data_IF_939484079608
#
_entry.id   IF_939484079608
#
_cell.length_a   1.000
_cell.length_b   1.000
_cell.length_c   1.000
_cell.angle_alpha   90.00
_cell.angle_beta   90.00
_cell.angle_gamma   90.00
#
_symmetry.space_group_name_H-M   'P 1'
#
loop_
_entity.id
_entity.type
_entity.pdbx_description
1 polymer ?
#
# COMPACT_ATOMS: atom_id res chain seq x y z
N UNK A 1 -29.44 -81.32 7.62
CA UNK A 1 -30.02 -81.67 6.54
C UNK A 1 -29.93 -80.79 5.00
N UNK A 2 -29.26 -80.94 4.64
CA UNK A 2 -28.81 -80.02 3.03
C UNK A 2 -28.10 -78.81 3.97
N UNK A 3 -26.88 -78.21 3.24
CA UNK A 3 -26.01 -78.67 2.47
C UNK A 3 -26.85 -77.95 0.67
N UNK A 4 -25.97 -77.30 0.19
CA UNK A 4 -24.47 -77.11 -0.23
C UNK A 4 -23.89 -76.10 -0.82
N UNK A 5 -22.89 -75.59 -1.67
CA UNK A 5 -21.40 -76.10 -1.34
C UNK A 5 -20.46 -74.95 -1.06
N UNK A 6 -19.22 -75.47 -1.07
CA UNK A 6 -18.52 -74.76 -1.01
C UNK A 6 -17.50 -74.10 -2.37
N UNK A 7 -16.50 -73.39 -2.14
CA UNK A 7 -15.44 -72.70 -3.04
C UNK A 7 -14.96 -71.33 -3.42
N UNK A 8 -14.54 -70.74 -3.61
CA UNK A 8 -12.12 -71.44 -3.21
C UNK A 8 -11.98 -69.62 -2.78
N UNK A 9 -10.59 -70.01 -1.79
CA UNK A 9 -9.65 -68.86 -1.93
C UNK A 9 -8.45 -69.09 -2.51
N UNK A 10 -7.76 -68.14 -2.41
CA UNK A 10 -6.70 -67.94 -1.84
C UNK A 10 -6.22 -66.02 -2.29
N UNK A 11 -5.45 -65.58 -1.17
CA UNK A 11 -5.05 -63.86 -1.21
C UNK A 11 -4.45 -63.67 -2.05
N UNK A 12 -3.93 -62.32 -2.16
CA UNK A 12 -2.89 -61.62 -2.77
C UNK A 12 -2.95 -59.91 -2.68
N UNK A 13 -2.36 -59.54 -2.08
CA UNK A 13 -1.73 -58.17 -2.16
C UNK A 13 -2.61 -57.53 -1.50
N UNK A 14 -1.89 -56.38 -0.33
CA UNK A 14 -2.57 -55.01 0.01
C UNK A 14 -2.71 -54.15 -1.00
N UNK A 15 -3.61 -53.93 -1.25
CA UNK A 15 -3.37 -52.15 -1.94
C UNK A 15 -2.89 -51.49 -0.84
N UNK A 16 -1.67 -50.57 -1.38
CA UNK A 16 -1.85 -49.02 0.16
C UNK A 16 -3.09 -48.63 0.06
N UNK A 17 -3.46 -48.29 0.52
CA UNK A 17 -4.78 -47.16 0.89
C UNK A 17 -3.30 -45.63 0.35
N UNK A 18 -3.10 -45.32 -1.15
CA UNK A 18 -2.76 -44.14 -1.43
C UNK A 18 -3.46 -42.75 -1.20
N UNK A 19 -3.23 -42.86 0.25
CA UNK A 19 -3.25 -40.97 0.91
C UNK A 19 -2.72 -40.74 0.17
N UNK A 20 -3.02 -39.87 -0.66
CA UNK A 20 -2.41 -38.01 -1.28
C UNK A 20 -2.09 -37.74 -0.32
N UNK A 21 -1.21 -38.06 0.36
CA UNK A 21 -0.47 -36.85 1.48
C UNK A 21 -0.38 -35.75 0.50
N UNK A 22 -0.99 -34.08 0.95
CA UNK A 22 -1.41 -33.22 0.44
C UNK A 22 -0.16 -32.94 0.57
N UNK A 23 0.71 -32.20 -0.27
CA UNK A 23 1.95 -31.86 -1.01
C UNK A 23 2.08 -30.66 -0.23
N UNK A 24 2.25 -30.70 1.35
CA UNK A 24 2.51 -29.87 2.03
C UNK A 24 3.43 -28.64 1.97
N UNK A 25 2.79 -27.79 0.92
CA UNK A 25 3.55 -27.41 -0.18
C UNK A 25 4.88 -26.80 -0.01
N UNK A 26 6.17 -26.99 -0.45
CA UNK A 26 7.55 -27.00 -0.16
C UNK A 26 7.77 -25.88 -0.35
N UNK A 27 7.34 -24.76 0.68
CA UNK A 27 7.62 -23.65 -0.02
C UNK A 27 7.60 -22.80 1.47
N UNK A 28 8.53 -21.55 1.94
CA UNK A 28 8.62 -21.08 2.99
C UNK A 28 7.44 -19.81 2.89
N UNK A 29 6.41 -19.94 3.49
CA UNK A 29 4.90 -18.65 3.26
C UNK A 29 5.48 -17.21 3.14
N UNK A 30 4.86 -16.99 1.84
CA UNK A 30 4.57 -15.16 1.48
C UNK A 30 3.27 -14.72 2.43
N UNK A 31 3.72 -13.96 2.66
CA UNK A 31 2.73 -12.64 3.12
C UNK A 31 2.83 -11.49 2.24
N UNK A 32 1.89 -10.80 1.60
CA UNK A 32 2.05 -9.42 0.97
C UNK A 32 1.61 -8.47 2.01
N UNK A 33 2.13 -7.49 1.96
CA UNK A 33 1.74 -6.29 2.61
C UNK A 33 1.68 -4.70 1.77
N UNK A 34 0.13 -4.35 1.52
CA UNK A 34 0.65 -3.28 0.64
C UNK A 34 0.66 -1.78 1.41
N UNK A 35 0.75 -0.96 0.50
CA UNK A 35 0.82 0.74 1.01
C UNK A 35 -0.22 1.38 0.65
N UNK A 36 -0.28 3.05 1.14
CA UNK A 36 -1.14 3.61 0.66
C UNK A 36 -2.10 3.44 -0.54
N UNK A 37 -3.66 3.20 -0.25
CA UNK A 37 -4.43 3.50 -1.27
C UNK A 37 -4.74 1.91 -2.28
N UNK A 38 -3.48 0.88 -1.88
CA UNK A 38 -3.41 -0.37 -2.03
C UNK A 38 -4.55 -1.67 -1.36
N UNK A 39 -5.47 -1.01 -1.11
CA UNK A 39 -6.73 -1.65 -0.06
C UNK A 39 -8.04 -1.50 -0.42
N UNK A 40 -8.44 -2.79 -0.82
CA UNK A 40 -10.13 -2.30 -0.88
C UNK A 40 -10.65 -1.74 0.40
N UNK A 41 -11.37 -1.11 0.78
CA UNK A 41 -12.21 -0.42 1.80
C UNK A 41 -13.46 -0.27 1.78
N UNK A 42 -14.75 -1.50 2.60
CA UNK A 42 -15.84 -1.19 2.37
C UNK A 42 -16.31 -0.62 3.64
N UNK A 43 -17.23 -0.01 3.58
CA UNK A 43 -17.91 0.74 4.40
C UNK A 43 -19.38 -0.42 4.85
N UNK A 44 -19.62 -0.75 6.39
CA UNK A 44 -20.28 -1.59 6.35
C UNK A 44 -21.25 -1.55 7.63
N UNK A 45 -22.68 -1.35 7.15
CA UNK A 45 -23.83 -1.10 8.19
C UNK A 45 -23.76 -1.52 9.60
N UNK A 46 -23.59 -0.85 10.78
CA UNK A 46 -23.42 -1.63 11.75
C UNK A 46 -24.86 -2.38 12.53
N UNK A 47 -26.03 -2.18 11.54
CA UNK A 47 -26.80 -2.17 11.73
C UNK A 47 -27.56 -4.10 11.29
N UNK A 48 -27.01 -3.79 9.81
CA UNK A 48 -27.64 -5.41 9.00
C UNK A 48 -26.39 -6.05 8.59
N UNK A 49 -24.99 -5.62 8.64
CA UNK A 49 -23.83 -6.47 7.91
C UNK A 49 -24.12 -5.61 6.25
N UNK A 50 -24.65 -5.08 5.98
CA UNK A 50 -24.75 -4.54 4.40
C UNK A 50 -23.42 -3.67 4.42
N UNK A 51 -22.53 -4.56 3.24
CA UNK A 51 -20.95 -3.68 2.69
C UNK A 51 -21.33 -2.80 1.56
N UNK A 52 -20.98 -1.84 1.44
CA UNK A 52 -20.79 -1.27 0.26
C UNK A 52 -18.83 -0.99 -0.32
N UNK A 53 -18.69 -1.53 -1.47
CA UNK A 53 -16.56 -0.79 -1.61
C UNK A 53 -17.09 0.85 -1.98
N UNK A 54 -16.33 1.62 -0.80
CA UNK A 54 -16.13 2.65 -1.50
C UNK A 54 -14.50 2.98 -1.74
N UNK A 55 -14.08 1.93 -1.35
CA UNK A 55 -12.43 2.55 -2.13
C UNK A 55 -11.86 1.08 -2.66
N UNK A 56 -11.04 0.83 -4.09
CA UNK A 56 -11.16 1.46 -4.76
C UNK A 56 -12.39 1.34 -5.92
N UNK A 57 -12.91 2.83 -6.27
CA UNK A 57 -14.14 2.76 -6.90
C UNK A 57 -14.26 3.27 -8.23
N UNK A 58 -14.86 2.85 -9.23
CA UNK A 58 -14.99 4.18 -10.58
C UNK A 58 -16.19 4.48 -10.44
N UNK A 59 -17.28 3.78 -10.55
CA UNK A 59 -18.78 3.74 -10.51
C UNK A 59 -18.93 5.04 -9.10
N UNK A 60 -19.55 6.15 -9.51
CA UNK A 60 -19.93 6.75 -8.75
C UNK A 60 -19.03 7.02 -7.87
N UNK A 61 -17.86 7.04 -7.55
CA UNK A 61 -16.95 7.59 -7.04
C UNK A 61 -16.89 8.74 -5.67
N UNK A 62 -16.84 9.15 -6.20
CA UNK A 62 -16.93 10.65 -5.18
C UNK A 62 -18.11 10.29 -4.55
N UNK A 63 -19.54 10.27 -5.06
CA UNK A 63 -20.34 10.82 -4.26
C UNK A 63 -20.80 9.74 -3.26
N UNK A 64 -20.02 8.19 -3.10
CA UNK A 64 -19.74 7.09 -2.38
C UNK A 64 -18.61 7.30 -1.21
N UNK A 65 -17.56 7.69 -1.49
CA UNK A 65 -16.20 8.07 -0.68
C UNK A 65 -16.76 9.25 -0.18
N UNK A 66 -17.50 10.32 -0.61
CA UNK A 66 -17.72 11.28 0.26
C UNK A 66 -18.86 10.81 1.46
N UNK A 67 -19.62 10.29 0.82
CA UNK A 67 -20.74 9.77 1.86
C UNK A 67 -20.22 8.81 3.08
N UNK A 68 -19.33 8.33 3.00
CA UNK A 68 -18.91 7.05 3.79
C UNK A 68 -18.04 7.00 4.54
N UNK A 69 -16.87 7.30 3.69
CA UNK A 69 -15.41 7.65 3.81
C UNK A 69 -14.46 9.25 4.71
N UNK A 70 -15.12 9.87 4.29
CA UNK A 70 -15.02 10.99 4.93
C UNK A 70 -14.79 10.93 6.48
N UNK A 71 -13.74 11.53 7.02
CA UNK A 71 -13.68 11.32 8.19
C UNK A 71 -12.64 12.34 9.28
N UNK A 72 -12.78 12.61 10.13
CA UNK A 72 -12.05 12.99 11.52
C UNK A 72 -11.07 12.22 11.93
N UNK A 73 -10.02 12.92 12.84
CA UNK A 73 -9.05 12.23 13.65
C UNK A 73 -9.31 12.55 15.07
N UNK A 74 -9.76 11.40 15.39
CA UNK A 74 -9.79 11.04 17.35
C UNK A 74 -8.96 11.23 17.76
N UNK A 75 -8.55 12.25 18.54
CA UNK A 75 -7.05 12.24 19.68
C UNK A 75 -7.02 11.49 21.06
N UNK A 76 -8.54 11.20 21.27
CA UNK A 76 -8.59 10.21 22.16
C UNK A 76 -8.56 9.03 21.84
N UNK A 77 -8.98 8.46 20.90
CA UNK A 77 -8.44 7.20 19.95
C UNK A 77 -7.03 6.70 19.33
N UNK A 78 -6.84 8.07 18.77
CA UNK A 78 -6.39 7.79 17.77
C UNK A 78 -6.19 7.56 16.47
N UNK A 79 -7.26 7.45 16.34
CA UNK A 79 -7.59 7.14 14.77
C UNK A 79 -8.54 7.83 13.86
N UNK A 80 -8.50 7.92 12.52
CA UNK A 80 -9.55 8.49 11.74
C UNK A 80 -11.14 7.74 11.26
N UNK A 81 -11.95 8.46 12.25
CA UNK A 81 -13.34 7.85 12.50
C UNK A 81 -14.11 8.70 11.42
N UNK A 82 -15.05 7.36 10.59
CA UNK A 82 -16.10 8.02 9.72
C UNK A 82 -17.11 9.09 10.48
N UNK A 83 -17.22 10.10 9.37
CA UNK A 83 -18.38 10.88 9.59
C UNK A 83 -19.88 10.55 10.05
N UNK A 84 -20.06 8.95 8.82
CA UNK A 84 -21.54 8.60 9.18
C UNK A 84 -20.94 7.20 10.04
N UNK A 85 -21.60 7.68 11.77
CA UNK A 85 -21.60 6.84 12.69
C UNK A 85 -22.43 5.44 12.53
N UNK A 86 -23.50 5.66 11.42
CA UNK A 86 -24.37 4.12 10.92
C UNK A 86 -23.47 2.92 10.26
N UNK A 87 -22.26 3.38 10.00
CA UNK A 87 -21.54 2.16 9.11
C UNK A 87 -19.56 2.33 10.16
N UNK A 88 -19.23 1.15 9.75
CA UNK A 88 -17.64 1.20 10.19
C UNK A 88 -16.71 0.97 8.93
N UNK A 89 -15.78 1.49 8.70
CA UNK A 89 -14.70 0.87 7.71
C UNK A 89 -14.07 -0.78 7.98
N UNK A 90 -14.27 -1.32 7.02
CA UNK A 90 -13.58 -2.84 7.21
C UNK A 90 -13.05 -2.80 5.74
N UNK A 91 -11.70 -4.10 5.75
CA UNK A 91 -11.04 -4.55 4.92
C UNK A 91 -11.55 -5.92 4.34
N UNK A 92 -11.86 -6.52 3.31
CA UNK A 92 -12.02 -8.07 2.82
C UNK A 92 -10.77 -8.47 3.59
N UNK A 93 -11.32 -9.83 4.02
CA UNK A 93 -10.57 -11.21 4.20
C UNK A 93 -10.78 -12.19 3.64
N UNK A 94 -11.31 -12.15 2.43
CA UNK A 94 -11.39 -13.10 1.00
C UNK A 94 -10.37 -13.03 0.46
N UNK A 95 -10.10 -14.69 0.02
CA UNK A 95 -8.96 -15.26 -0.38
C UNK A 95 -7.57 -14.87 0.80
N UNK A 96 -7.86 -15.34 1.82
CA UNK A 96 -6.98 -14.97 2.96
C UNK A 96 -6.27 -13.55 2.84
N UNK A 97 -6.99 -12.71 2.31
CA UNK A 97 -6.78 -11.32 2.87
C UNK A 97 -6.38 -10.89 1.66
N UNK A 98 -6.10 -11.96 0.49
CA UNK A 98 -5.25 -11.39 -1.33
C UNK A 98 -6.17 -10.98 -1.73
N UNK A 99 -7.65 -10.97 -1.92
CA UNK A 99 -8.69 -10.08 -2.50
C UNK A 99 -8.28 -8.77 -2.40
N UNK A 100 -8.29 -8.41 -1.10
CA UNK A 100 -8.11 -7.01 -0.36
C UNK A 100 -7.16 -6.01 -1.63
N UNK A 101 -6.00 -6.84 -1.72
CA UNK A 101 -4.67 -6.01 -2.67
C UNK A 101 -4.55 -6.41 -3.56
N UNK A 102 -5.33 -7.88 -4.86
CA UNK A 102 -5.47 -8.10 -6.00
C UNK A 102 -5.50 -7.59 -7.01
N UNK A 103 -6.47 -6.84 -7.37
CA UNK A 103 -7.58 -5.79 -7.83
C UNK A 103 -8.44 -4.82 -7.21
N UNK A 104 -8.33 -3.75 -7.14
CA UNK A 104 -8.53 -3.09 -6.31
C UNK A 104 -9.78 -2.53 -6.68
N UNK A 105 -10.52 -1.84 -7.88
CA UNK A 105 -12.08 -2.32 -8.21
C UNK A 105 -12.35 -3.54 -9.01
N UNK A 106 -12.42 -4.33 -8.43
CA UNK A 106 -12.70 -5.75 -9.40
C UNK A 106 -14.05 -6.12 -10.23
N UNK A 107 -14.51 -4.89 -10.24
CA UNK A 107 -15.52 -5.10 -11.54
C UNK A 107 -15.83 -5.64 -12.54
N UNK A 108 -17.12 -6.65 -13.10
CA UNK A 108 -16.93 -7.55 -13.92
C UNK A 108 -16.37 -6.33 -15.39
N UNK A 109 -16.83 -5.51 -15.29
CA UNK A 109 -16.30 -4.26 -16.45
C UNK A 109 -15.03 -4.17 -16.25
N UNK A 110 -14.40 -3.58 -15.59
CA UNK A 110 -12.89 -3.84 -14.70
C UNK A 110 -11.92 -5.03 -15.77
N UNK A 111 -12.48 -6.37 -15.32
CA UNK A 111 -11.85 -7.36 -15.22
C UNK A 111 -12.32 -7.74 -17.27
N UNK A 112 -13.68 -6.94 -18.24
CA UNK A 112 -13.56 -7.28 -19.65
C UNK A 112 -13.36 -6.39 -20.08
N UNK A 113 -12.56 -5.42 -19.63
CA UNK A 113 -11.53 -4.11 -20.26
C UNK A 113 -10.31 -4.36 -19.97
N UNK A 114 -9.94 -5.09 -18.96
CA UNK A 114 -8.56 -5.10 -18.34
C UNK A 114 -8.06 -4.19 -18.31
N UNK A 115 -8.77 -3.26 -17.42
CA UNK A 115 -8.50 -1.96 -16.39
C UNK A 115 -7.15 -1.98 -16.05
N UNK A 116 -5.67 -2.00 -16.01
CA UNK A 116 -4.41 -2.65 -15.27
C UNK A 116 -4.34 -1.48 -14.45
N UNK A 117 -4.85 -0.32 -14.80
CA UNK A 117 -4.90 1.11 -13.54
C UNK A 117 -5.52 0.75 -12.20
N UNK A 118 -6.37 -0.20 -11.94
CA UNK A 118 -6.78 -0.78 -10.61
C UNK A 118 -5.83 -2.04 -10.31
N UNK A 119 -5.12 -2.94 -10.59
CA UNK A 119 -4.68 -3.82 -10.61
C UNK A 119 -3.40 -3.66 -9.71
N UNK A 120 -2.77 -4.30 -8.70
CA UNK A 120 -2.00 -3.29 -7.45
C UNK A 120 -0.86 -5.16 -7.52
N UNK A 121 -1.33 -5.88 -6.28
CA UNK A 121 -0.65 -7.24 -6.26
C UNK A 121 -0.90 -8.58 -7.07
N UNK A 122 -2.06 -8.01 -8.41
CA UNK A 122 -2.43 -9.26 -9.49
C UNK A 122 -1.05 -9.83 -10.11
N UNK A 123 -0.29 -9.06 -10.90
CA UNK A 123 0.54 -9.93 -11.46
C UNK A 123 2.15 -10.89 -10.54
N UNK A 124 1.93 -10.06 -9.47
CA UNK A 124 2.81 -11.03 -8.36
C UNK A 124 2.06 -12.02 -8.02
N UNK A 125 0.66 -12.19 -7.79
CA UNK A 125 0.31 -13.46 -7.29
C UNK A 125 0.16 -14.26 -7.73
N UNK A 126 0.01 -14.09 -8.99
CA UNK A 126 -0.42 -15.02 -10.33
C UNK A 126 1.60 -15.39 -10.62
N UNK A 127 2.40 -14.70 -10.44
CA UNK A 127 4.03 -15.07 -10.27
C UNK A 127 3.92 -16.03 -9.55
N UNK A 128 3.66 -15.67 -8.18
CA UNK A 128 3.85 -16.74 -7.11
C UNK A 128 3.12 -17.86 -7.27
N UNK A 129 2.61 -17.85 -7.50
CA UNK A 129 1.20 -19.10 -8.07
C UNK A 129 2.03 -19.96 -8.99
N UNK A 130 2.17 -19.08 -10.12
CA UNK A 130 3.09 -20.04 -11.13
C UNK A 130 4.64 -20.85 -10.68
N UNK A 131 4.83 -20.30 -9.39
CA UNK A 131 6.11 -20.51 -8.57
C UNK A 131 5.82 -21.90 -7.75
N UNK A 132 4.37 -21.75 -7.75
CA UNK A 132 3.72 -23.27 -6.54
C UNK A 132 3.68 -22.97 -5.41
N UNK A 133 3.39 -21.50 -5.14
CA UNK A 133 2.87 -21.30 -3.98
C UNK A 133 1.33 -21.06 -3.77
N UNK A 134 0.84 -21.93 -2.71
CA UNK A 134 -0.94 -22.01 -2.41
C UNK A 134 -1.37 -21.18 -1.61
N UNK A 135 -2.31 -20.39 -2.04
CA UNK A 135 -3.23 -19.45 -1.51
C UNK A 135 -3.99 -19.63 -0.29
N UNK A 136 -3.73 -19.26 0.89
CA UNK A 136 -3.93 -19.65 1.72
C UNK A 136 -3.37 -21.06 2.75
N UNK A 137 -1.89 -21.46 1.98
CA UNK A 137 -1.03 -22.30 2.75
C UNK A 137 0.02 -21.99 3.02
N UNK A 138 0.68 -20.85 1.85
CA UNK A 138 1.96 -20.48 1.54
C UNK A 138 1.82 -19.33 1.09
N UNK A 139 0.10 -18.65 0.25
CA UNK A 139 0.40 -17.56 0.05
C UNK A 139 -0.74 -16.64 0.76
N UNK A 140 -0.85 -15.76 1.26
CA UNK A 140 -1.33 -14.73 1.77
C UNK A 140 -1.36 -13.28 2.12
N UNK A 141 -2.41 -12.70 1.89
CA UNK A 141 -2.49 -10.79 1.73
C UNK A 141 -2.83 -10.53 3.34
N UNK A 142 -2.43 -9.18 3.32
CA UNK A 142 -2.76 -8.49 4.30
C UNK A 142 -3.00 -6.57 3.49
N UNK A 143 -3.99 -6.12 3.47
CA UNK A 143 -4.56 -5.13 3.58
C UNK A 143 -4.89 -4.80 4.42
N UNK A 144 -5.23 -3.26 5.05
CA UNK A 144 -5.69 -2.47 6.13
C UNK A 144 -5.98 -1.39 5.84
N UNK A 145 -6.61 -0.44 6.92
CA UNK A 145 -7.43 1.18 6.22
C UNK A 145 -5.92 1.88 6.75
N UNK A 146 -5.57 2.47 5.22
CA UNK A 146 -4.63 3.15 4.86
C UNK A 146 -4.55 4.20 5.15
N UNK A 147 -5.72 4.95 5.82
CA UNK A 147 -6.00 6.01 6.19
C UNK A 147 -5.12 6.42 7.43
N UNK A 148 -5.11 5.67 8.77
CA UNK A 148 -4.83 5.38 10.17
C UNK A 148 -3.24 4.93 9.90
N UNK A 149 -2.30 5.40 10.95
CA UNK A 149 -1.68 5.41 11.64
C UNK A 149 -0.77 4.17 11.40
N UNK A 150 0.61 4.04 10.87
CA UNK A 150 1.19 2.68 10.91
C UNK A 150 1.55 1.65 12.18
N UNK A 151 1.51 2.50 12.91
CA UNK A 151 1.41 1.65 14.66
C UNK A 151 0.06 1.71 15.05
N UNK A 152 -1.35 2.22 14.44
CA UNK A 152 -2.16 1.92 15.40
C UNK A 152 -2.60 0.17 15.35
N UNK A 153 -3.38 0.24 16.63
CA UNK A 153 -3.52 -1.54 17.14
C UNK A 153 -4.09 -2.22 15.90
N UNK A 154 -5.04 -1.92 15.33
CA UNK A 154 -5.79 -2.61 14.15
C UNK A 154 -4.74 -3.16 13.57
N UNK A 155 -4.16 -2.21 12.89
CA UNK A 155 -3.39 -2.54 11.78
C UNK A 155 -1.84 -3.68 12.41
N UNK A 156 -1.43 -3.16 13.44
CA UNK A 156 -0.63 -3.58 13.75
C UNK A 156 -0.56 -5.00 14.67
N UNK A 157 -1.85 -5.27 15.25
CA UNK A 157 -2.10 -6.50 15.62
C UNK A 157 -2.70 -7.48 14.77
N UNK A 158 -3.33 -6.81 13.63
CA UNK A 158 -4.15 -7.97 12.42
C UNK A 158 -2.80 -8.14 11.64
N UNK A 159 -1.85 -7.24 11.75
CA UNK A 159 -0.16 -7.66 10.82
C UNK A 159 0.24 -9.32 12.32
N UNK A 160 0.06 -9.10 13.08
CA UNK A 160 0.21 -10.25 14.07
C UNK A 160 -0.62 -11.22 14.03
N UNK A 161 -1.68 -11.42 13.83
CA UNK A 161 -2.32 -12.65 13.55
C UNK A 161 -2.43 -13.20 12.26
N UNK A 162 -2.17 -12.64 10.91
CA UNK A 162 -1.87 -12.67 9.74
C UNK A 162 -0.49 -13.41 9.89
N UNK A 163 0.55 -13.30 10.83
CA UNK A 163 1.76 -13.63 10.55
C UNK A 163 1.71 -14.99 11.05
N UNK A 164 1.24 -14.99 12.37
CA UNK A 164 0.72 -16.32 13.06
C UNK A 164 -0.11 -17.08 12.35
N UNK A 165 -1.31 -16.71 11.85
CA UNK A 165 -2.31 -17.94 11.17
C UNK A 165 -1.44 -18.50 9.53
N UNK A 166 -0.17 -17.95 9.00
CA UNK A 166 0.46 -18.19 7.76
C UNK A 166 1.47 -19.03 8.31
N UNK A 167 1.94 -18.63 9.72
CA UNK A 167 2.89 -19.88 10.26
C UNK A 167 2.39 -21.35 10.78
N UNK A 168 1.19 -20.92 11.25
CA UNK A 168 0.63 -21.96 11.50
C UNK A 168 0.23 -22.69 9.90
N UNK A 169 -0.87 -22.28 9.12
CA UNK A 169 -0.51 -22.69 8.24
C UNK A 169 0.11 -23.33 6.96
N UNK A 170 1.27 -22.79 7.44
CA UNK A 170 2.17 -23.35 6.28
C UNK A 170 3.26 -24.74 7.12
N UNK A 171 2.82 -25.42 8.34
CA UNK A 171 3.25 -26.35 9.17
C UNK A 171 4.33 -26.06 10.12
N UNK A 172 4.30 -24.23 10.33
CA UNK A 172 5.44 -24.13 11.30
C UNK A 172 6.87 -23.65 10.67
N UNK A 173 6.62 -22.85 9.33
CA UNK A 173 7.71 -22.43 9.02
C UNK A 173 7.62 -20.93 8.83
N UNK A 174 8.65 -20.07 8.96
CA UNK A 174 8.58 -18.68 8.82
C UNK A 174 8.56 -18.27 8.00
N UNK A 175 7.70 -16.88 8.13
CA UNK A 175 7.09 -16.26 6.75
C UNK A 175 8.25 -14.95 5.78
N UNK A 176 8.12 -15.18 4.61
CA UNK A 176 8.49 -14.30 3.84
C UNK A 176 8.10 -13.12 3.51
N UNK A 177 8.08 -12.01 4.26
CA UNK A 177 7.18 -10.59 4.05
C UNK A 177 7.35 -10.02 2.92
N UNK A 178 6.75 -9.77 1.82
CA UNK A 178 6.76 -8.89 0.65
C UNK A 178 6.12 -7.45 0.96
N UNK A 179 6.55 -6.40 1.19
CA UNK A 179 6.08 -4.87 1.78
C UNK A 179 6.39 -3.98 0.43
N UNK A 180 4.86 -3.47 -0.21
CA UNK A 180 4.83 -2.39 -1.05
C UNK A 180 4.68 -1.18 -0.44
N UNK A 181 5.58 -0.04 -0.70
CA UNK A 181 5.39 1.61 -0.91
C UNK A 181 5.17 1.59 1.10
N UNK A 182 4.08 2.34 1.34
CA UNK A 182 3.61 2.68 2.89
C UNK A 182 3.44 1.33 3.67
N UNK A 183 3.42 0.04 3.29
CA UNK A 183 3.69 -1.43 3.98
C UNK A 183 5.08 -1.41 4.68
N UNK A 184 5.74 -0.82 3.92
CA UNK A 184 7.45 -0.99 4.44
C UNK A 184 6.96 0.09 5.76
N UNK A 185 6.79 0.70 6.13
CA UNK A 185 6.55 1.60 7.40
C UNK A 185 5.35 0.91 8.81
N UNK A 186 4.37 0.03 8.01
CA UNK A 186 4.10 -0.98 8.80
C UNK A 186 4.61 -1.66 9.34
N UNK A 187 5.55 -2.81 8.19
CA UNK A 187 6.16 -3.82 8.82
C UNK A 187 7.19 -2.80 9.88
N UNK A 188 8.09 -1.85 9.73
CA UNK A 188 8.81 -1.21 10.51
C UNK A 188 8.12 -1.08 11.65
N UNK A 189 7.53 -0.45 11.89
CA UNK A 189 6.56 0.06 12.99
C UNK A 189 6.39 -1.43 13.50
N UNK A 190 5.71 -2.40 12.94
CA UNK A 190 5.42 -3.96 13.97
C UNK A 190 6.70 -4.27 13.52
N UNK A 191 7.61 -4.28 13.70
CA UNK A 191 9.53 -4.88 13.94
C UNK A 191 9.60 -4.19 15.00
N UNK A 192 9.47 -2.71 15.31
CA UNK A 192 9.59 -2.37 16.48
C UNK A 192 9.31 -1.77 17.61
N UNK A 193 7.75 -2.35 17.28
CA UNK A 193 6.89 -2.66 18.27
C UNK A 193 7.01 -4.17 19.11
N UNK A 194 7.22 -4.89 18.20
CA UNK A 194 6.60 -6.41 18.48
C UNK A 194 7.90 -7.61 18.08
N UNK A 195 9.07 -6.71 18.08
CA UNK A 195 10.37 -7.26 17.99
C UNK A 195 10.73 -9.07 18.13
N UNK A 196 9.99 -9.63 18.87
CA UNK A 196 9.88 -10.80 20.07
C UNK A 196 8.95 -11.53 18.69
N UNK A 197 7.72 -11.36 18.53
CA UNK A 197 6.92 -11.64 17.67
C UNK A 197 7.62 -11.75 15.78
N UNK A 198 8.10 -10.72 15.66
CA UNK A 198 8.82 -10.91 14.38
C UNK A 198 9.85 -11.37 14.05
N UNK A 199 10.44 -11.43 15.64
CA UNK A 199 12.43 -12.42 15.31
C UNK A 199 11.43 -13.81 15.11
N UNK A 200 10.29 -14.43 15.75
CA UNK A 200 9.47 -16.18 15.99
C UNK A 200 9.16 -16.10 14.51
N UNK A 201 8.48 -15.42 14.16
CA UNK A 201 7.93 -15.61 12.80
C UNK A 201 7.87 -15.35 11.32
N UNK A 202 8.82 -14.33 11.07
CA UNK A 202 9.75 -13.65 9.83
C UNK A 202 10.80 -13.97 9.29
N UNK A 203 11.62 -14.56 8.10
CA UNK A 203 12.17 -15.22 7.70
C UNK A 203 13.23 -14.17 6.93
N UNK A 204 12.31 -13.96 5.85
CA UNK A 204 12.77 -12.91 5.08
C UNK A 204 11.85 -11.27 4.97
N UNK A 205 12.63 -10.23 4.89
CA UNK A 205 11.47 -9.25 4.50
C UNK A 205 12.06 -8.26 3.41
N UNK A 206 11.50 -8.46 2.32
CA UNK A 206 11.52 -7.54 0.96
C UNK A 206 10.75 -6.88 1.00
N UNK A 207 11.38 -5.65 0.48
CA UNK A 207 10.46 -3.95 0.70
C UNK A 207 10.88 -3.83 -0.66
N UNK A 208 9.46 -2.36 -1.11
CA UNK A 208 9.45 -2.13 -2.41
C UNK A 208 9.51 -1.13 -2.59
N UNK A 209 10.17 0.03 -2.92
CA UNK A 209 9.31 1.40 -3.30
C UNK A 209 9.04 1.76 -1.70
N UNK A 210 9.49 1.63 -0.42
CA UNK A 210 8.83 1.94 0.91
C UNK A 210 9.76 3.63 1.17
N UNK A 211 8.83 4.50 1.65
CA UNK A 211 9.28 6.05 1.68
C UNK A 211 10.14 6.13 2.93
N UNK A 212 11.22 5.47 3.12
CA UNK A 212 11.75 5.26 4.67
C UNK A 212 12.02 6.42 4.94
N UNK A 213 12.18 7.50 4.67
CA UNK A 213 11.94 9.22 5.06
C UNK A 213 11.76 9.72 4.38
N UNK A 214 10.45 9.54 3.78
CA UNK A 214 9.05 10.21 3.39
C UNK A 214 9.22 10.32 1.82
N UNK A 215 8.27 10.71 1.71
CA UNK A 215 7.99 10.86 0.12
C UNK A 215 7.80 12.53 -0.56
N UNK A 216 8.59 13.48 -0.30
CA UNK A 216 8.65 15.16 -0.40
C UNK A 216 7.54 15.73 -0.98
N UNK A 217 7.72 16.06 -1.96
CA UNK A 217 6.77 16.46 -2.80
C UNK A 217 5.22 15.81 -2.97
N UNK A 218 4.74 14.52 -3.05
CA UNK A 218 3.67 13.95 -2.90
C UNK A 218 2.80 14.35 -1.71
N UNK A 219 3.73 14.03 -0.72
CA UNK A 219 2.71 14.48 0.48
C UNK A 219 2.63 15.64 0.81
N UNK A 220 3.14 16.71 0.71
CA UNK A 220 3.41 18.28 1.03
C UNK A 220 2.61 18.36 -0.21
N UNK A 221 2.16 18.09 -1.19
CA UNK A 221 1.40 18.49 -1.92
C UNK A 221 0.05 17.84 -1.56
N UNK A 222 -0.39 16.41 -1.29
CA UNK A 222 -1.39 15.98 -0.56
C UNK A 222 -2.51 16.51 0.23
N UNK A 223 -1.15 17.31 1.76
CA UNK A 223 -1.86 17.80 2.63
C UNK A 223 -2.31 19.85 2.19
N UNK A 224 -1.42 19.95 1.32
CA UNK A 224 -2.16 21.36 0.93
C UNK A 224 -2.98 21.79 -0.42
N UNK A 225 -3.20 20.45 -1.43
CA UNK A 225 -3.88 20.42 -2.47
C UNK A 225 -4.74 19.04 -2.73
N UNK A 226 -4.20 18.12 -2.41
CA UNK A 226 -4.91 16.95 -2.31
C UNK A 226 -4.21 16.16 -2.89
N UNK A 227 -4.29 14.29 -3.29
CA UNK A 227 -3.70 14.00 -4.39
C UNK A 227 -4.86 13.26 -5.51
N UNK A 228 -4.39 13.14 -6.42
CA UNK A 228 -4.92 12.16 -8.03
C UNK A 228 -4.02 11.53 -8.28
N UNK A 229 -4.57 10.15 -8.19
CA UNK A 229 -3.70 9.14 -8.54
C UNK A 229 -4.05 8.71 -10.20
N UNK A 230 -4.68 9.01 -10.99
CA UNK A 230 -4.99 9.53 -12.71
C UNK A 230 -4.82 10.05 -13.05
N UNK A 231 -4.54 11.12 -14.04
CA UNK A 231 -4.62 12.22 -14.60
C UNK A 231 -5.26 12.21 -15.80
N UNK A 232 -5.66 13.18 -16.79
CA UNK A 232 -6.65 13.48 -17.93
C UNK A 232 -8.12 12.53 -18.02
N UNK A 233 -8.45 12.60 -18.68
CA UNK A 233 -9.83 11.82 -19.06
C UNK A 233 -10.39 10.94 -18.05
N UNK A 234 -9.51 9.92 -18.03
CA UNK A 234 -9.74 9.06 -17.06
C UNK A 234 -10.16 9.15 -15.23
N UNK A 235 -9.05 10.69 -14.94
CA UNK A 235 -9.85 10.90 -13.39
C UNK A 235 -10.91 11.31 -12.93
N UNK A 236 -11.72 11.70 -14.55
CA UNK A 236 -13.00 12.20 -13.94
C UNK A 236 -14.25 10.49 -13.63
N UNK A 237 -13.76 9.38 -13.18
CA UNK A 237 -14.01 8.08 -12.69
C UNK A 237 -13.59 7.73 -11.39
N UNK A 238 -12.20 8.30 -11.14
CA UNK A 238 -12.09 7.93 -9.90
C UNK A 238 -12.25 9.45 -8.42
N UNK A 239 -11.68 9.43 -7.30
CA UNK A 239 -12.45 10.67 -6.63
C UNK A 239 -11.65 11.40 -6.70
N UNK A 240 -12.16 12.76 -6.69
CA UNK A 240 -11.51 14.22 -7.35
C UNK A 240 -10.58 14.41 -6.44
N UNK A 241 -9.40 14.92 -6.34
CA UNK A 241 -8.40 15.95 -5.84
C UNK A 241 -9.20 16.79 -4.37
N UNK A 242 -9.74 17.34 -4.77
CA UNK A 242 -10.09 18.54 -3.62
C UNK A 242 -10.93 16.83 -2.41
N UNK A 243 -11.92 16.37 -3.23
CA UNK A 243 -12.53 15.25 -2.11
C UNK A 243 -11.87 14.54 -1.55
N UNK A 244 -10.66 14.09 -2.02
CA UNK A 244 -9.28 13.18 -1.16
C UNK A 244 -8.29 14.32 -0.60
N UNK A 245 -8.48 15.12 -1.07
CA UNK A 245 -7.89 16.48 -0.01
C UNK A 245 -8.67 16.71 1.66
N UNK A 246 -9.81 16.47 1.46
CA UNK A 246 -10.93 16.80 2.48
C UNK A 246 -11.07 15.39 3.53
N UNK A 247 -10.44 14.57 2.94
CA UNK A 247 -9.82 12.96 4.03
C UNK A 247 -8.27 13.06 4.42
N UNK A 248 -7.64 13.75 3.39
CA UNK A 248 -5.64 13.48 3.93
C UNK A 248 -5.30 14.46 4.84
N UNK A 249 -6.17 15.33 5.02
CA UNK A 249 -5.62 16.32 6.12
C UNK A 249 -6.19 15.85 7.47
N UNK A 250 -6.71 14.64 7.46
CA UNK A 250 -7.23 13.97 8.81
C UNK A 250 -6.62 12.62 8.90
N UNK A 251 -5.82 12.36 7.75
CA UNK A 251 -5.06 10.94 7.89
C UNK A 251 -4.18 10.66 8.70
N UNK A 252 -3.36 9.95 9.49
CA UNK A 252 -2.15 10.05 10.10
C UNK A 252 -1.08 9.24 9.55
N UNK A 253 -1.71 8.72 8.22
CA UNK A 253 -0.62 7.99 7.65
C UNK A 253 0.03 8.86 6.35
N UNK A 254 -0.47 9.87 6.14
CA UNK A 254 0.08 11.03 5.52
C UNK A 254 1.34 11.79 6.32
N UNK A 255 0.96 12.07 7.47
CA UNK A 255 2.05 12.95 8.23
C UNK A 255 3.09 11.89 8.73
N UNK A 256 2.48 10.74 8.60
CA UNK A 256 3.78 9.67 8.69
C UNK A 256 4.70 9.87 7.40
N UNK A 257 4.33 9.86 6.78
CA UNK A 257 5.16 10.14 5.32
C UNK A 257 6.21 11.42 5.05
N UNK A 258 5.66 12.72 5.44
CA UNK A 258 6.23 13.60 5.66
C UNK A 258 7.92 13.48 5.55
N UNK A 259 8.37 14.10 4.73
CA UNK A 259 9.94 14.68 4.66
C UNK A 259 10.51 14.39 6.05
N UNK A 260 11.29 13.23 6.84
CA UNK A 260 12.06 13.32 7.60
C UNK A 260 12.91 14.59 7.68
N UNK A 261 12.86 15.57 9.07
CA UNK A 261 13.79 16.61 9.19
C UNK A 261 14.74 16.09 9.60
N UNK A 262 14.76 14.89 10.68
CA UNK A 262 16.50 14.48 10.91
C UNK A 262 17.06 13.60 10.22
N UNK A 263 16.74 13.60 8.63
CA UNK A 263 17.33 12.91 7.45
C UNK A 263 18.23 13.88 7.01
N UNK A 264 19.61 13.75 6.24
CA UNK A 264 20.66 14.21 6.07
C UNK A 264 20.32 13.92 4.40
N UNK A 265 19.19 14.54 3.82
CA UNK A 265 18.73 14.82 2.65
C UNK A 265 20.20 15.27 1.78
N UNK A 266 20.84 14.79 0.56
CA UNK A 266 21.72 15.56 -0.25
C UNK A 266 21.38 17.31 -0.43
N UNK A 267 19.81 17.27 -1.16
CA UNK A 267 19.67 18.89 -1.15
C UNK A 267 17.89 18.32 -0.12
N UNK A 268 17.65 19.84 0.89
CA UNK A 268 16.59 19.42 1.75
C UNK A 268 15.49 19.90 0.65
N UNK A 269 14.57 18.77 0.79
CA UNK A 269 13.20 19.29 0.10
C UNK A 269 12.43 20.32 0.72
N UNK A 270 12.32 21.31 -0.27
CA UNK A 270 11.14 22.59 0.15
C UNK A 270 9.58 22.72 -0.42
N UNK A 271 9.27 23.40 0.40
CA UNK A 271 7.54 24.14 -0.41
C UNK A 271 7.78 25.69 -0.62
N UNK A 272 7.81 25.64 -1.57
CA UNK A 272 8.28 27.03 -2.28
C UNK A 272 6.91 28.01 -2.77
N UNK A 273 6.73 29.18 -2.46
CA UNK A 273 5.53 30.33 -3.04
C UNK A 273 5.81 31.51 -3.60
N UNK A 274 5.32 31.70 -4.63
CA UNK A 274 5.51 33.22 -4.88
C UNK A 274 4.75 34.13 -4.34
N UNK A 275 5.14 34.99 -3.62
CA UNK A 275 5.09 35.72 -2.13
C UNK A 275 5.03 37.43 -3.01
N UNK A 276 4.32 38.12 -2.84
CA UNK A 276 4.43 40.04 -2.88
C UNK A 276 4.93 40.37 -1.66
N UNK A 277 6.07 41.29 -1.36
CA UNK A 277 6.67 41.53 -0.51
C UNK A 277 6.11 42.63 0.27
N UNK A 278 5.11 43.69 -0.57
CA UNK A 278 4.24 44.40 -0.04
C UNK A 278 3.71 45.37 -0.68
N UNK A 279 2.45 46.12 0.26
CA UNK A 279 1.70 46.64 -1.00
C UNK A 279 1.61 47.58 -1.83
N UNK A 280 3.33 48.36 -1.91
CA UNK A 280 3.52 49.37 -2.29
C UNK A 280 4.41 49.50 -3.07
N UNK A 281 4.85 48.20 -3.37
CA UNK A 281 5.82 47.75 -4.48
C UNK A 281 5.31 46.38 -5.10
N UNK A 282 5.90 46.38 -6.60
CA UNK A 282 5.33 45.11 -7.09
C UNK A 282 6.41 44.65 -7.19
N UNK A 283 7.44 44.23 -6.10
CA UNK A 283 8.06 43.10 -6.05
C UNK A 283 7.54 41.56 -5.46
N UNK A 284 7.71 40.73 -6.10
CA UNK A 284 7.49 39.65 -5.79
C UNK A 284 8.85 38.51 -5.91
N UNK A 285 8.98 37.38 -4.69
CA UNK A 285 9.92 36.64 -4.73
C UNK A 285 8.89 35.30 -4.30
N UNK A 286 9.84 34.30 -4.30
CA UNK A 286 10.27 32.64 -4.01
C UNK A 286 10.23 32.66 -2.32
N UNK A 287 9.38 32.60 -1.44
CA UNK A 287 9.58 32.14 -0.51
C UNK A 287 9.87 30.98 -0.21
N UNK A 288 10.77 30.12 -0.11
CA UNK A 288 11.49 28.69 0.54
C UNK A 288 11.52 28.19 1.81
N UNK A 289 10.74 26.97 2.03
CA UNK A 289 10.54 26.55 3.70
C UNK A 289 11.04 25.32 3.71
N UNK A 290 11.88 24.54 4.71
CA UNK A 290 11.99 22.87 5.07
C UNK A 290 11.16 22.45 5.45
N UNK A 291 11.51 21.19 5.82
CA UNK A 291 10.42 20.19 6.61
C UNK A 291 10.17 20.38 8.27
N UNK A 292 10.77 21.64 8.58
CA UNK A 292 10.32 22.20 10.08
C UNK A 292 9.80 23.55 9.81
N UNK A 293 10.07 24.23 8.81
CA UNK A 293 9.62 25.67 8.43
C UNK A 293 8.28 25.47 7.97
N UNK A 294 8.03 24.60 6.80
CA UNK A 294 6.75 24.19 6.45
C UNK A 294 5.22 23.70 7.42
N UNK A 295 5.80 23.94 8.38
CA UNK A 295 4.35 23.71 9.61
C UNK A 295 3.73 24.89 10.08
N UNK A 296 4.24 25.74 10.09
CA UNK A 296 3.70 27.29 9.79
C UNK A 296 2.98 27.30 8.46
N UNK A 297 3.50 27.05 7.40
CA UNK A 297 3.12 27.10 5.75
C UNK A 297 1.42 25.89 6.19
N UNK A 298 1.78 25.15 6.45
CA UNK A 298 0.62 24.23 6.33
C UNK A 298 -0.23 24.71 7.56
N UNK A 299 -0.50 25.10 8.73
CA UNK A 299 -1.15 26.26 9.63
C UNK A 299 -1.79 27.28 8.45
N UNK A 300 -0.87 27.97 8.23
CA UNK A 300 -1.38 29.37 7.84
C UNK A 300 -2.21 28.98 6.09
N UNK A 301 -2.23 27.83 5.21
CA UNK A 301 -2.88 27.29 4.73
C UNK A 301 -4.40 26.93 4.75
N UNK A 302 -4.67 26.15 5.60
CA UNK A 302 -5.42 25.13 5.97
C UNK A 302 -6.45 25.82 7.17
N UNK A 303 -5.78 26.87 7.44
CA UNK A 303 -6.75 27.87 8.74
C UNK A 303 -8.26 28.05 8.07
N UNK A 304 -8.18 27.98 7.20
CA UNK A 304 -10.02 28.79 6.46
C UNK A 304 -10.10 27.18 5.47
N UNK A 305 -9.57 26.40 5.69
CA UNK A 305 -10.37 24.84 5.18
C UNK A 305 -11.22 24.22 5.58
N UNK A 306 -12.28 23.73 4.75
CA UNK A 306 -13.64 23.31 5.37
C UNK A 306 -13.77 22.21 4.16
N UNK A 307 -14.96 20.95 5.20
CA UNK A 307 -16.12 20.65 4.50
C UNK A 307 -17.20 20.16 4.78
N UNK A 308 -18.16 20.45 3.64
CA UNK A 308 -19.82 20.51 3.69
C UNK A 308 -19.99 19.03 3.61
N UNK A 309 -20.38 18.55 4.54
CA UNK A 309 -21.41 17.23 5.06
C UNK A 309 -22.67 17.36 4.88
N UNK A 310 -23.50 16.81 4.56
CA UNK A 310 -25.11 16.53 5.06
C UNK A 310 -25.39 17.94 5.45
N UNK A 311 -24.90 19.15 4.63
CA UNK A 311 -25.20 20.68 4.50
C UNK A 311 -24.61 21.52 5.79
N UNK A 312 -23.87 20.72 6.60
CA UNK A 312 -23.18 21.09 8.23
C UNK A 312 -21.79 21.19 7.51
N UNK A 313 -20.80 22.51 7.51
CA UNK A 313 -19.78 23.05 7.57
C UNK A 313 -18.68 22.49 8.70
N UNK A 314 -17.70 21.49 8.44
CA UNK A 314 -16.63 21.48 9.37
C UNK A 314 -15.59 21.84 8.86
N UNK A 315 -14.78 22.50 10.04
CA UNK A 315 -13.87 23.02 9.93
C UNK A 315 -12.33 21.57 10.00
N UNK A 316 -11.11 21.65 8.45
CA UNK A 316 -10.52 20.48 8.66
C UNK A 316 -8.84 21.48 8.53
N UNK A 317 -8.60 21.76 9.57
CA UNK A 317 -7.24 22.93 9.53
C UNK A 317 -6.04 22.10 9.59
N UNK A 318 -4.82 22.48 9.60
CA UNK A 318 -3.54 21.26 10.09
C UNK A 318 -3.84 20.98 11.63
N UNK A 319 -3.85 19.36 11.55
CA UNK A 319 -4.34 18.65 12.65
C UNK A 319 -2.89 18.42 13.08
N UNK A 320 -2.26 19.37 14.54
CA UNK A 320 -1.40 19.36 15.49
C UNK A 320 -1.38 18.21 16.29
N UNK A 321 -2.78 17.15 16.46
CA UNK A 321 -2.72 16.28 17.10
C UNK A 321 -2.16 15.00 15.84
N UNK A 322 -2.39 15.19 14.86
CA UNK A 322 -2.11 14.01 13.82
C UNK A 322 -0.48 14.70 13.90
N UNK A 323 0.08 15.45 13.46
CA UNK A 323 1.56 15.75 13.42
C UNK A 323 2.31 15.56 14.64
N UNK A 324 2.04 15.51 15.89
CA UNK A 324 2.34 14.77 17.17
C UNK A 324 2.25 13.68 17.42
N UNK A 325 1.49 12.68 16.67
CA UNK A 325 1.49 11.54 16.77
C UNK A 325 2.06 10.60 15.65
N UNK A 326 2.38 11.53 14.57
CA UNK A 326 3.14 11.04 13.46
C UNK A 326 4.79 11.39 13.84
N UNK A 327 5.00 11.87 14.73
CA UNK A 327 6.28 12.49 15.02
C UNK A 327 6.76 11.16 16.59
N UNK A 328 5.59 11.21 16.89
CA UNK A 328 5.96 9.57 17.98
C UNK A 328 6.08 8.39 17.25
N UNK A 329 5.49 8.26 15.95
CA UNK A 329 5.58 7.25 14.85
C UNK A 329 7.37 7.08 14.28
N UNK A 330 7.55 8.68 13.95
CA UNK A 330 8.69 8.64 13.23
C UNK A 330 9.92 8.41 14.54
N UNK A 331 10.03 8.75 15.31
CA UNK A 331 11.34 8.18 16.38
C UNK A 331 10.98 6.60 16.89
N UNK A 332 9.87 5.94 16.54
CA UNK A 332 10.20 4.16 16.60
C UNK A 332 10.11 3.72 15.03
N UNK A 333 10.24 4.57 14.06
CA UNK A 333 10.85 3.77 12.91
C UNK A 333 12.50 4.33 12.96
N UNK A 334 12.73 5.32 13.39
CA UNK A 334 14.19 5.88 13.49
C UNK A 334 15.07 4.95 14.42
N UNK A 335 14.27 4.24 15.29
CA UNK A 335 14.88 3.60 16.65
C UNK A 335 14.81 1.83 16.09
N UNK A 336 14.40 1.69 15.32
CA UNK A 336 13.61 0.71 14.30
C UNK A 336 15.02 -0.24 14.52
N UNK A 337 15.30 -1.66 14.79
CA UNK A 337 16.60 -2.48 14.58
C UNK A 337 15.92 -4.21 13.77
N UNK A 338 16.66 -4.55 12.85
CA UNK A 338 15.94 -5.88 11.99
C UNK A 338 17.06 -7.08 13.05
N UNK A 339 16.10 -7.61 13.70
CA UNK A 339 16.40 -8.85 14.27
C UNK A 339 17.41 -9.66 13.95
N UNK A 340 18.56 -10.24 14.28
CA UNK A 340 19.34 -11.16 13.99
C UNK A 340 18.65 -12.92 13.76
N UNK A 341 19.11 -13.29 12.59
CA UNK A 341 18.78 -14.17 11.68
C UNK A 341 17.19 -13.45 10.95
N UNK A 342 16.76 -12.84 10.68
CA UNK A 342 16.05 -11.92 9.06
C UNK A 342 16.97 -11.00 8.53
N UNK A 343 16.88 -12.06 7.13
CA UNK A 343 17.27 -11.50 6.17
C UNK A 343 16.22 -10.21 5.15
N UNK A 344 17.10 -9.08 5.03
CA UNK A 344 16.53 -8.07 4.57
C UNK A 344 16.76 -7.67 2.84
N UNK A 345 16.21 -7.12 2.22
CA UNK A 345 16.20 -6.70 0.99
C UNK A 345 15.06 -6.10 0.76
N UNK A 346 15.71 -4.48 -0.39
CA UNK A 346 15.38 -3.32 -0.85
C UNK A 346 15.13 -3.37 -2.18
N UNK A 347 14.23 -3.30 -3.01
CA UNK A 347 13.81 -2.66 -4.29
C UNK A 347 13.27 -1.39 -4.08
N UNK A 348 14.01 -0.47 -4.72
CA UNK A 348 13.66 0.89 -5.30
C UNK A 348 13.54 1.13 -6.17
N UNK A 349 12.31 2.18 -7.12
CA UNK A 349 12.63 2.73 -8.11
C UNK A 349 13.47 3.86 -8.68
N UNK A 350 13.87 4.18 -10.22
CA UNK A 350 15.12 4.70 -10.26
C UNK A 350 14.68 5.29 -11.66
N UNK A 351 14.86 5.86 -11.98
CA UNK A 351 15.21 6.67 -13.82
C UNK A 351 13.64 7.38 -14.01
N UNK A 352 12.74 7.66 -13.14
CA UNK A 352 11.53 8.66 -13.19
C UNK A 352 11.80 9.79 -12.02
N UNK A 353 11.25 10.99 -12.99
CA UNK A 353 11.44 12.23 -12.43
C UNK A 353 10.29 12.47 -11.37
N UNK A 354 10.76 12.44 -10.32
CA UNK A 354 9.81 12.43 -8.71
C UNK A 354 10.24 13.51 -8.22
N UNK A 355 8.59 14.09 -8.03
CA UNK A 355 8.28 15.56 -7.12
C UNK A 355 9.34 15.20 -5.75
N UNK A 356 10.10 16.46 -5.82
CA UNK A 356 11.02 16.66 -4.39
C UNK A 356 10.29 17.84 -3.92
N UNK A 357 10.34 19.43 -4.64
CA UNK A 357 10.24 20.47 -3.84
C UNK A 357 8.74 20.68 -4.32
N UNK A 358 7.38 21.13 -3.42
CA UNK A 358 6.57 21.63 -4.50
C UNK A 358 6.28 23.55 -4.19
N UNK A 359 6.38 23.51 -5.64
CA UNK A 359 5.98 25.56 -5.37
C UNK A 359 4.63 25.82 -6.30
N UNK A 360 4.49 26.70 -5.23
CA UNK A 360 2.84 27.04 -5.78
C UNK A 360 3.37 28.83 -6.24
N UNK A 361 1.60 29.35 -7.02
CA UNK A 361 1.76 30.97 -7.68
C UNK A 361 2.98 30.67 -8.82
N UNK A 362 2.89 32.05 -9.49
CA UNK A 362 3.87 32.35 -10.30
C UNK A 362 4.26 33.63 -9.61
N UNK A 363 5.69 34.40 -10.78
CA UNK A 363 5.69 35.63 -10.42
C UNK A 363 4.71 36.88 -11.22
N UNK A 364 4.58 36.12 -11.91
CA UNK A 364 2.61 36.77 -12.56
C UNK A 364 1.62 36.52 -12.16
N UNK A 365 1.75 35.76 -11.05
CA UNK A 365 0.22 35.42 -10.15
C UNK A 365 0.53 34.76 -8.77
N UNK A 366 1.46 35.72 -8.14
CA UNK A 366 1.85 34.85 -6.82
C UNK A 366 0.50 35.30 -5.89
N UNK A 367 1.00 34.42 -4.95
CA UNK A 367 0.21 33.82 -3.79
C UNK A 367 -0.32 35.26 -2.64
N UNK A 368 -1.08 35.77 -3.12
CA UNK A 368 -1.05 36.82 -2.23
C UNK A 368 -1.79 36.64 -0.23
N UNK A 369 -2.58 35.76 -0.36
CA UNK A 369 -2.99 34.39 0.82
C UNK A 369 -2.60 33.04 0.93
N UNK A 370 -1.81 32.49 1.70
CA UNK A 370 -1.55 31.30 1.78
C UNK A 370 -2.93 30.05 1.98
N UNK A 371 -4.04 30.52 2.11
CA UNK A 371 -5.09 29.69 2.44
C UNK A 371 -5.60 29.54 0.65
N UNK A 372 -4.99 30.32 -0.19
CA UNK A 372 -5.17 30.26 -1.81
C UNK A 372 -4.37 29.01 -2.51
N UNK A 373 -3.24 28.68 -1.89
CA UNK A 373 -2.85 27.48 -1.49
C UNK A 373 -3.34 26.32 -1.78
N UNK A 374 -4.27 25.89 -1.10
CA UNK A 374 -5.57 24.67 -1.18
C UNK A 374 -6.41 24.89 -2.75
N UNK A 375 -6.14 25.87 -2.96
CA UNK A 375 -7.35 25.79 -4.48
C UNK A 375 -6.48 26.30 -5.72
N UNK A 376 -4.58 26.16 -5.75
CA UNK A 376 -3.97 26.31 -6.53
C UNK A 376 -3.25 24.76 -7.35
N UNK A 377 -2.76 25.13 -8.41
CA UNK A 377 -2.12 23.82 -9.02
C UNK A 377 -0.51 24.05 -7.86
N UNK A 378 0.12 22.52 -7.94
CA UNK A 378 1.45 22.73 -7.64
C UNK A 378 2.04 22.77 -8.73
N UNK A 379 3.73 23.73 -8.92
CA UNK A 379 4.80 23.03 -9.69
C UNK A 379 5.99 22.33 -9.03
N UNK A 380 6.37 20.91 -9.99
CA UNK A 380 7.51 20.38 -8.94
C UNK A 380 8.87 20.50 -9.22
N UNK A 381 9.76 20.41 -8.55
CA UNK A 381 10.98 20.08 -8.95
C UNK A 381 11.15 18.52 -8.63
N UNK A 382 12.06 18.11 -9.25
CA UNK A 382 12.40 16.82 -9.81
C UNK A 382 13.59 16.15 -9.47
N UNK A 383 13.79 14.66 -9.09
CA UNK A 383 14.82 13.89 -8.65
C UNK A 383 14.89 12.53 -8.79
N UNK A 384 16.04 11.80 -9.10
CA UNK A 384 15.51 10.08 -9.41
C UNK A 384 14.87 9.54 -8.26
N UNK A 385 14.09 8.71 -9.15
CA UNK A 385 12.92 8.27 -8.24
C UNK A 385 11.88 7.20 -8.77
N UNK A 386 10.93 6.99 -8.30
CA UNK A 386 9.78 6.03 -9.08
C UNK A 386 8.41 7.04 -9.19
N UNK A 387 8.69 8.13 -9.77
CA UNK A 387 7.36 8.76 -9.81
C UNK A 387 6.59 9.47 -8.14
N UNK A 388 6.95 8.91 -7.52
CA UNK A 388 6.09 8.72 -5.66
C UNK A 388 7.00 9.43 -4.88
N UNK A 389 8.36 8.02 -4.79
CA UNK A 389 9.34 8.06 -3.76
C UNK A 389 10.19 8.27 -4.43
N UNK A 390 10.95 9.69 -3.82
CA UNK A 390 12.67 9.35 -4.22
C UNK A 390 13.46 8.62 -4.17
N UNK A 391 14.80 7.96 -5.00
CA UNK A 391 15.22 6.93 -4.96
C UNK A 391 16.20 7.21 -3.28
N UNK A 392 16.94 8.30 -2.83
CA UNK A 392 17.17 8.35 -1.73
C UNK A 392 16.52 8.04 -0.44
N UNK A 393 15.51 8.67 -0.17
CA UNK A 393 14.27 8.19 0.58
C UNK A 393 14.03 6.48 0.19
N UNK A 394 14.23 5.67 -0.07
CA UNK A 394 13.82 4.68 -0.92
C UNK A 394 15.01 3.63 -0.54
N UNK A 395 16.33 3.68 -0.72
CA UNK A 395 17.26 3.30 -0.42
C UNK A 395 17.42 3.77 1.28
N UNK A 396 17.37 4.64 2.01
CA UNK A 396 17.66 5.20 3.37
C UNK A 396 17.08 4.22 4.63
N UNK A 397 16.84 3.09 4.19
CA UNK A 397 16.38 1.90 5.08
C UNK A 397 16.91 1.72 6.63
N UNK A 398 18.12 2.13 6.50
CA UNK A 398 18.86 2.04 7.63
C UNK A 398 19.48 0.56 7.80
N UNK A 399 19.34 -0.30 7.38
CA UNK A 399 19.35 -1.59 7.73
C UNK A 399 21.34 -1.94 6.67
N UNK A 400 21.82 -3.37 7.69
CA UNK A 400 22.40 -3.83 6.43
C UNK A 400 21.81 -5.10 5.80
N UNK A 401 21.22 -3.96 4.47
CA UNK A 401 20.47 -5.52 3.71
C UNK A 401 21.31 -6.28 2.98
N UNK A 402 20.58 -7.50 2.58
CA UNK A 402 21.38 -8.47 1.77
C UNK A 402 22.16 -8.36 0.46
N UNK A 403 20.72 -7.14 -0.47
CA UNK A 403 20.84 -6.58 -1.24
C UNK A 403 19.73 -5.41 -1.30
N UNK A 404 20.17 -4.91 -2.41
CA UNK A 404 19.77 -3.33 -2.89
C UNK A 404 19.82 -3.24 -3.96
N UNK A 405 18.54 -3.46 -4.62
CA UNK A 405 18.57 -2.97 -6.19
C UNK A 405 17.85 -2.00 -6.57
N UNK A 406 18.22 -0.58 -7.43
CA UNK A 406 17.40 -0.28 -8.11
C UNK A 406 16.68 -0.67 -9.35
N UNK A 407 15.74 -0.26 -9.71
CA UNK A 407 14.80 -0.85 -10.92
C UNK A 407 14.08 0.46 -11.72
N UNK A 408 14.55 0.45 -13.35
CA UNK A 408 14.08 1.45 -13.85
C UNK A 408 12.35 1.47 -14.11
N UNK A 409 11.65 1.50 -13.09
CA UNK A 409 10.29 1.33 -13.17
C UNK A 409 9.21 2.45 -12.16
N UNK A 410 8.64 2.70 -12.18
CA UNK A 410 7.19 3.91 -11.68
C UNK A 410 6.91 3.02 -10.42
N UNK A 411 6.24 3.75 -9.83
CA UNK A 411 6.06 3.31 -8.21
C UNK A 411 5.41 1.84 -7.50
N UNK A 412 3.96 1.92 -8.85
CA UNK A 412 3.33 1.26 -8.82
C UNK A 412 3.80 -0.17 -9.96
N UNK A 413 4.24 0.68 -11.31
CA UNK A 413 4.96 -0.59 -12.00
C UNK A 413 6.35 -1.80 -11.70
N UNK A 414 6.46 -1.36 -10.37
CA UNK A 414 7.21 -2.47 -9.67
C UNK A 414 6.84 -3.41 -9.35
N UNK A 415 5.14 -3.27 -9.18
CA UNK A 415 4.91 -4.52 -8.75
C UNK A 415 3.98 -5.36 -9.47
N UNK A 416 4.47 -4.95 -11.05
CA UNK A 416 4.24 -5.91 -12.46
C UNK A 416 5.43 -5.90 -13.63
N UNK A 417 6.73 -5.43 -12.67
CA UNK A 417 7.67 -5.53 -13.41
C UNK A 417 8.60 -6.77 -13.69
N UNK A 418 9.11 -7.13 -14.58
CA UNK A 418 9.73 -8.86 -14.60
C UNK A 418 11.22 -8.79 -14.24
N UNK A 419 11.45 -7.59 -13.89
CA UNK A 419 12.92 -7.74 -12.98
C UNK A 419 12.98 -7.84 -11.37
N UNK A 420 11.63 -7.17 -10.72
CA UNK A 420 11.56 -7.30 -9.63
C UNK A 420 10.84 -8.50 -9.68
N UNK A 421 9.78 -9.13 -10.22
CA UNK A 421 9.62 -10.42 -10.26
C UNK A 421 10.91 -11.88 -10.14
N UNK A 422 11.85 -11.59 -11.10
CA UNK A 422 13.34 -12.36 -11.07
C UNK A 422 13.94 -11.79 -9.55
N UNK A 423 13.81 -10.88 -9.01
CA UNK A 423 14.49 -10.68 -8.01
C UNK A 423 14.12 -11.07 -7.03
N UNK A 424 12.91 -11.42 -6.95
CA UNK A 424 11.36 -11.95 -5.63
C UNK A 424 12.03 -13.43 -5.59
N UNK A 425 12.19 -13.92 -6.91
CA UNK A 425 12.31 -15.55 -6.90
C UNK A 425 13.65 -15.83 -6.92
N UNK A 426 14.70 -14.99 -7.03
CA UNK A 426 15.83 -15.25 -6.52
C UNK A 426 15.99 -15.66 -5.29
N UNK A 427 15.30 -14.31 -4.83
CA UNK A 427 15.52 -14.42 -3.14
C UNK A 427 14.47 -15.19 -1.65
N UNK A 428 13.67 -15.47 -2.44
CA UNK A 428 12.31 -16.98 -2.19
C UNK A 428 13.42 -18.06 -2.45
N UNK A 429 14.03 -18.21 -3.19
CA UNK A 429 14.84 -19.52 -4.15
C UNK A 429 13.99 -20.36 -4.81
N UNK A 430 13.15 -19.19 -6.07
CA UNK A 430 12.02 -20.06 -6.73
C UNK A 430 12.02 -19.89 -7.96
N UNK A 431 11.20 -20.87 -8.63
CA UNK A 431 10.98 -20.27 -10.42
C UNK A 431 10.21 -20.69 -10.96
N UNK A 432 9.46 -20.31 -12.11
CA UNK A 432 8.10 -20.65 -12.20
C UNK A 432 8.04 -21.81 -12.80
N UNK A 433 7.21 -23.22 -12.78
CA UNK A 433 7.22 -24.42 -13.44
C UNK A 433 6.65 -23.90 -14.79
N UNK A 434 7.05 -24.61 -16.22
CA UNK A 434 7.36 -23.78 -17.39
C UNK A 434 5.66 -24.71 -18.04
N UNK A 435 4.96 -23.56 -18.55
CA UNK A 435 3.63 -23.43 -18.58
C UNK A 435 3.47 -24.82 -19.69
N UNK A 436 3.34 -26.23 -19.48
CA UNK A 436 2.73 -27.31 -20.25
C UNK A 436 1.99 -27.03 -21.03
N UNK A 437 2.48 -26.71 -22.42
CA UNK A 437 1.25 -26.33 -23.52
C UNK A 437 0.50 -28.17 -23.96
N UNK A 438 -0.36 -28.09 -23.41
CA UNK A 438 -1.39 -29.22 -24.00
C UNK A 438 -1.49 -29.67 -25.36
N UNK A 439 -0.43 -29.94 -26.43
CA UNK A 439 -0.50 -30.27 -27.47
C UNK A 439 -1.49 -31.12 -27.97
N UNK A 440 -2.51 -31.22 -27.43
CA UNK A 440 -3.05 -32.47 -27.95
C UNK A 440 -4.03 -32.82 -29.17
N UNK A 441 -3.54 -31.95 -30.30
CA UNK A 441 -3.61 -32.47 -31.86
C UNK A 441 -3.12 -33.23 -32.42
N UNK A 442 -3.90 -35.13 -32.02
CA UNK A 442 -3.48 -36.05 -32.35
C UNK A 442 -4.45 -36.28 -33.94
N UNK A 443 -4.17 -35.66 -34.83
CA UNK A 443 -4.64 -36.15 -36.45
C UNK A 443 -4.43 -38.00 -36.58
N UNK A 444 -5.70 -37.70 -36.65
CA UNK A 444 -5.74 -39.45 -36.92
C UNK A 444 -6.39 -39.36 -38.79
N UNK A 445 -5.20 -39.57 -39.32
CA UNK A 445 -5.36 -40.19 -40.88
C UNK A 445 -6.21 -41.24 -40.84
N UNK A 446 -7.35 -41.30 -41.74
CA UNK A 446 -8.32 -41.89 -41.80
C UNK A 446 -7.99 -42.38 -43.42
N UNK A 447 -7.36 -43.34 -44.33
CA UNK A 447 -7.61 -43.72 -45.21
C UNK A 447 -9.29 -44.02 -45.71
N UNK A 448 -9.27 -43.43 -46.76
CA UNK A 448 -10.60 -43.77 -47.82
C UNK A 448 -9.98 -44.08 -49.21
N UNK A 449 -10.77 -45.68 -49.48
CA UNK A 449 -9.93 -45.38 -51.22
C UNK A 449 -10.05 -44.88 -52.51
#
# INVERSE_FOLDING_TARGET
MFGDHSCICPCFRSRSSDTVADEQSDRDPVLLVSGMGGSILHSKRKKFGFQTRVWVRLFLADLEFKKKLWSLYNPETGYTESLDDSNEIVIPEDDYGLYAIDILDPSLMTKCLHLTLVYHFHDMIDMLVGCGYKKGTTLFGYGYDFRQSNRIDKAVNGLKVKLETAYKASGGRKVNIISHSMGGLLVLSFMSLHNDVFSKYVNKWICIACPFQGAPGCINDSLLTGLQFVEGFESYFFVSRWTMHQLLVECPSIYEMLPNPDFKWKNQPQIQVWRKQSKEEDSVELESRGPIESITLFEEALRNNELNYDGTTIALPFNFSILKWATGTRQILNNAQLPNGVDFYNIFGTSFDTPFDVRYGSETSPIEDLSEICHSMPQYSYVDGDETVPAESAKADGFEAVERVGVAARHRGLLCDKTVFQLIQNWLGVSQKPKKHSTTSRVMDVFSN
#
